data_IF_358285099371
#
_entry.id   IF_358285099371
#
_cell.length_a   1.000
_cell.length_b   1.000
_cell.length_c   1.000
_cell.angle_alpha   90.00
_cell.angle_beta   90.00
_cell.angle_gamma   90.00
#
_symmetry.space_group_name_H-M   'P 1'
#
loop_
_entity.id
_entity.type
_entity.pdbx_description
1 polymer ?
#
# COMPACT_ATOMS: atom_id res chain seq x y z
N UNK A 1 42.56 36.17 12.74
CA UNK A 1 41.86 36.00 13.88
C UNK A 1 40.58 35.33 13.54
N UNK A 2 40.60 33.63 14.28
CA UNK A 2 39.68 32.68 14.30
C UNK A 2 39.14 32.83 15.63
N UNK A 3 37.57 32.93 15.11
CA UNK A 3 36.55 32.51 16.00
C UNK A 3 35.25 31.71 15.37
N UNK A 4 35.09 30.42 15.52
CA UNK A 4 35.37 29.81 16.87
C UNK A 4 33.79 29.15 16.86
N UNK A 5 33.52 28.02 16.66
CA UNK A 5 32.34 27.05 17.52
C UNK A 5 31.08 27.83 18.02
N UNK A 6 29.86 27.34 17.45
CA UNK A 6 29.36 26.57 18.05
C UNK A 6 28.19 25.52 16.86
N UNK A 7 28.98 24.01 16.42
CA UNK A 7 28.19 23.26 16.00
C UNK A 7 27.16 22.99 16.85
N UNK A 8 25.89 23.69 16.81
CA UNK A 8 24.93 22.99 17.75
C UNK A 8 24.67 21.72 17.02
N UNK A 9 25.21 20.24 17.85
CA UNK A 9 24.41 19.31 17.76
C UNK A 9 23.00 19.35 17.09
N UNK A 10 22.54 18.96 15.84
CA UNK A 10 21.54 17.95 15.11
C UNK A 10 22.06 16.51 15.78
N UNK A 11 20.75 16.78 16.89
CA UNK A 11 21.04 15.18 17.89
C UNK A 11 19.62 14.78 16.46
N UNK A 12 20.30 14.29 15.67
CA UNK A 12 19.36 12.90 14.60
C UNK A 12 18.81 12.28 16.00
N UNK A 13 17.67 12.59 16.31
CA UNK A 13 16.76 11.86 17.08
C UNK A 13 16.26 10.40 15.80
N UNK A 14 17.11 9.61 15.79
CA UNK A 14 16.47 8.46 15.56
C UNK A 14 15.18 8.04 16.72
N UNK A 15 13.90 8.43 16.21
CA UNK A 15 12.72 8.02 16.21
C UNK A 15 12.89 7.00 15.39
N UNK A 16 13.39 5.68 15.57
CA UNK A 16 12.86 4.48 15.78
C UNK A 16 11.36 4.42 16.20
N UNK A 17 10.24 5.07 15.40
CA UNK A 17 8.78 4.71 15.29
C UNK A 17 9.14 3.28 15.43
N UNK A 18 9.49 2.44 16.21
CA UNK A 18 8.92 1.08 16.75
C UNK A 18 7.19 2.06 17.21
N UNK A 19 6.01 2.05 16.24
CA UNK A 19 4.61 2.58 17.32
C UNK A 19 4.43 1.42 17.61
N UNK A 20 4.74 0.70 18.30
CA UNK A 20 4.04 0.28 19.85
C UNK A 20 2.94 1.32 19.70
N UNK A 21 2.15 0.89 18.19
CA UNK A 21 0.56 0.99 18.31
C UNK A 21 -0.02 0.79 19.67
N UNK A 22 0.28 1.28 21.05
CA UNK A 22 -0.84 0.19 22.12
C UNK A 22 -2.29 0.42 21.29
N UNK A 23 -2.35 -0.70 20.49
CA UNK A 23 -3.82 -0.68 20.39
C UNK A 23 -5.12 -0.95 21.68
N UNK A 24 -5.79 0.29 22.17
CA UNK A 24 -6.06 0.51 22.84
C UNK A 24 -7.69 -0.47 23.11
N UNK A 25 -8.32 -0.55 24.12
CA UNK A 25 -9.89 -1.72 23.72
C UNK A 25 -10.90 0.17 23.55
N UNK A 26 -11.71 -0.53 22.60
CA UNK A 26 -12.79 0.70 21.89
C UNK A 26 -12.87 1.55 22.78
N UNK A 27 -12.94 2.66 22.06
CA UNK A 27 -13.18 3.51 23.01
C UNK A 27 -14.72 3.95 23.06
N UNK A 28 -15.56 4.71 23.97
CA UNK A 28 -16.82 4.43 24.33
C UNK A 28 -17.57 5.64 23.20
N UNK A 29 -16.95 6.98 23.20
CA UNK A 29 -17.71 7.80 22.16
C UNK A 29 -17.07 7.12 20.94
N UNK A 30 -15.91 6.55 20.56
CA UNK A 30 -15.89 6.38 19.21
C UNK A 30 -17.11 5.44 18.82
N UNK A 31 -17.26 4.30 19.55
CA UNK A 31 -18.53 3.30 18.95
C UNK A 31 -19.81 4.08 18.93
N UNK A 32 -19.76 5.15 19.51
CA UNK A 32 -21.00 5.95 19.50
C UNK A 32 -21.47 6.77 18.08
N UNK A 33 -20.22 6.80 17.96
CA UNK A 33 -19.90 7.75 16.54
C UNK A 33 -20.36 6.84 15.60
N UNK A 34 -19.55 5.60 15.63
CA UNK A 34 -19.77 4.12 15.02
C UNK A 34 -20.90 3.62 14.48
N UNK A 35 -21.78 3.78 15.79
CA UNK A 35 -22.95 3.28 15.91
C UNK A 35 -24.06 4.21 15.10
N UNK A 36 -24.00 5.69 15.19
CA UNK A 36 -24.75 6.50 14.54
C UNK A 36 -24.08 6.27 13.08
N UNK A 37 -23.64 6.38 12.63
CA UNK A 37 -23.08 5.86 11.16
C UNK A 37 -23.42 4.98 10.37
N UNK A 38 -23.48 3.55 11.56
CA UNK A 38 -23.91 2.41 10.83
C UNK A 38 -25.71 2.85 10.74
N UNK A 39 -26.56 3.08 11.44
CA UNK A 39 -27.83 3.49 11.21
C UNK A 39 -28.24 4.53 10.25
N UNK A 40 -27.50 5.42 9.70
CA UNK A 40 -27.21 6.13 8.48
C UNK A 40 -26.55 5.30 7.59
N UNK A 41 -26.18 5.10 7.54
CA UNK A 41 -25.72 3.74 6.41
C UNK A 41 -26.62 2.95 5.70
N UNK A 42 -27.21 2.57 6.88
CA UNK A 42 -28.55 1.04 6.39
C UNK A 42 -29.95 2.36 6.01
N UNK A 43 -29.68 3.66 6.43
CA UNK A 43 -30.98 4.05 5.94
C UNK A 43 -30.28 5.03 4.67
N UNK A 44 -29.13 4.85 4.13
CA UNK A 44 -28.68 5.43 3.07
C UNK A 44 -28.34 6.74 2.78
N UNK A 45 -28.11 7.40 4.30
CA UNK A 45 -28.05 8.88 4.45
C UNK A 45 -26.16 8.48 4.47
N UNK A 46 -26.09 8.59 3.27
CA UNK A 46 -23.78 8.39 2.44
C UNK A 46 -23.40 9.41 3.87
N UNK A 47 -23.66 10.72 3.49
CA UNK A 47 -22.95 12.12 4.01
C UNK A 47 -22.83 11.79 5.56
N UNK A 48 -24.27 11.47 6.18
CA UNK A 48 -24.40 11.33 7.95
C UNK A 48 -23.37 10.54 8.24
N UNK A 49 -23.82 8.95 7.69
CA UNK A 49 -22.76 7.90 8.13
C UNK A 49 -20.94 8.26 7.63
N UNK A 50 -20.37 9.20 7.02
CA UNK A 50 -19.36 9.22 6.25
C UNK A 50 -19.19 10.31 7.62
N UNK A 51 -19.23 11.51 7.55
CA UNK A 51 -18.74 12.45 9.06
C UNK A 51 -18.91 11.66 10.57
N UNK A 52 -19.96 10.82 10.29
CA UNK A 52 -20.18 10.30 11.72
C UNK A 52 -18.60 9.00 11.91
N UNK A 53 -18.38 8.49 10.55
CA UNK A 53 -17.15 7.65 10.68
C UNK A 53 -15.52 8.53 11.13
N UNK A 54 -15.93 9.87 10.09
CA UNK A 54 -14.63 10.59 10.35
C UNK A 54 -14.45 11.27 11.88
N UNK A 55 -15.41 11.14 12.99
CA UNK A 55 -16.02 11.61 13.74
C UNK A 55 -15.11 10.65 15.04
N UNK A 56 -15.87 9.19 14.78
CA UNK A 56 -15.36 8.19 15.10
C UNK A 56 -13.54 7.68 14.83
N UNK A 57 -13.11 7.83 13.96
CA UNK A 57 -11.93 7.47 13.42
C UNK A 57 -10.99 9.14 14.01
N UNK A 58 -11.32 10.57 14.62
CA UNK A 58 -10.70 11.17 14.87
C UNK A 58 -10.26 10.66 16.46
N UNK A 59 -11.06 9.90 16.76
CA UNK A 59 -11.05 9.59 18.44
C UNK A 59 -10.12 7.62 18.35
N UNK A 60 -10.71 6.76 17.28
CA UNK A 60 -9.77 5.84 17.39
C UNK A 60 -9.05 5.70 15.68
N UNK A 61 -8.06 6.13 15.38
CA UNK A 61 -7.18 6.58 13.95
C UNK A 61 -7.09 4.99 13.33
N UNK A 62 -6.83 4.27 14.58
CA UNK A 62 -6.43 3.12 13.55
C UNK A 62 -7.52 2.10 13.76
N UNK A 63 -8.62 2.23 13.49
CA UNK A 63 -10.08 1.20 13.62
C UNK A 63 -10.51 1.47 12.32
N UNK A 64 -9.50 0.10 12.01
CA UNK A 64 -9.79 -0.89 10.44
C UNK A 64 -11.45 -1.04 10.47
N UNK A 65 -11.70 -1.36 11.35
CA UNK A 65 -13.58 -1.84 11.48
C UNK A 65 -14.00 -0.46 10.38
N UNK A 66 -14.13 0.87 11.54
CA UNK A 66 -14.11 2.22 11.22
C UNK A 66 -14.16 2.52 9.93
N UNK A 67 -12.40 2.18 9.05
CA UNK A 67 -12.08 2.65 8.08
C UNK A 67 -13.10 1.57 6.89
N UNK A 68 -13.08 0.63 7.00
CA UNK A 68 -13.70 -0.48 6.23
C UNK A 68 -15.20 -0.09 5.65
N UNK A 69 -16.15 0.50 7.22
CA UNK A 69 -17.08 1.34 6.27
C UNK A 69 -17.27 2.59 5.97
N UNK A 70 -15.91 2.86 6.39
CA UNK A 70 -16.23 4.72 5.48
C UNK A 70 -15.91 3.95 4.04
N UNK A 71 -15.09 3.35 3.37
CA UNK A 71 -14.38 3.09 2.21
C UNK A 71 -15.68 2.52 1.82
N UNK A 72 -16.45 2.16 1.74
CA UNK A 72 -17.99 1.35 1.65
C UNK A 72 -18.36 2.50 1.23
N UNK A 73 -18.69 3.93 2.48
CA UNK A 73 -19.56 4.90 2.35
C UNK A 73 -19.16 5.33 1.17
N UNK A 74 -18.03 5.64 1.05
CA UNK A 74 -17.11 6.75 0.05
C UNK A 74 -17.47 6.24 -1.54
N UNK A 75 -17.11 4.45 -1.28
CA UNK A 75 -17.31 4.09 -2.77
C UNK A 75 -18.48 4.20 -3.57
N UNK A 76 -19.74 4.19 -2.26
CA UNK A 76 -21.32 4.05 -3.08
C UNK A 76 -21.40 6.00 -2.88
N UNK A 77 -20.76 6.78 -2.34
CA UNK A 77 -20.78 8.02 -2.95
C UNK A 77 -19.97 8.32 -4.42
N UNK A 78 -19.47 7.49 -4.59
CA UNK A 78 -18.72 7.63 -6.03
C UNK A 78 -16.71 8.23 -5.86
N UNK A 79 -16.52 8.32 -4.55
CA UNK A 79 -15.10 8.88 -4.18
C UNK A 79 -14.29 8.01 -4.00
N UNK A 80 -13.78 7.58 -4.98
CA UNK A 80 -12.92 5.54 -5.19
C UNK A 80 -11.93 6.61 -4.70
N UNK A 81 -11.35 7.11 -4.83
CA UNK A 81 -9.59 7.57 -4.30
C UNK A 81 -9.22 7.79 -2.82
N UNK A 82 -10.21 8.44 -2.12
CA UNK A 82 -10.80 8.29 -0.77
C UNK A 82 -11.09 6.86 -0.06
N UNK A 83 -12.12 6.14 -0.70
CA UNK A 83 -12.39 4.52 -0.29
C UNK A 83 -11.03 4.13 -0.60
N UNK A 84 -10.22 4.06 -1.86
CA UNK A 84 -8.79 3.08 -1.55
C UNK A 84 -8.05 3.38 -1.19
N UNK A 85 -7.65 4.54 -0.53
CA UNK A 85 -7.02 4.86 0.70
C UNK A 85 -7.54 4.32 1.80
N UNK A 86 -8.79 4.22 2.25
CA UNK A 86 -9.11 3.97 3.31
C UNK A 86 -9.02 2.19 3.63
N UNK A 87 -9.61 1.60 2.73
CA UNK A 87 -9.65 0.08 2.29
C UNK A 87 -8.04 -0.54 2.12
N UNK A 88 -7.12 -0.10 1.59
CA UNK A 88 -5.85 -0.21 1.78
C UNK A 88 -5.51 -0.51 2.96
N UNK A 89 -5.07 1.05 3.90
CA UNK A 89 -5.18 0.59 5.12
C UNK A 89 -6.18 -0.50 5.77
N UNK A 90 -6.84 -0.84 5.42
CA UNK A 90 -7.78 -2.19 6.57
C UNK A 90 -6.72 -3.46 5.57
N UNK A 91 -6.46 -3.72 4.46
CA UNK A 91 -5.83 -4.62 4.23
C UNK A 91 -5.08 -4.58 4.58
N UNK A 92 -4.23 -3.94 5.12
CA UNK A 92 -3.05 -4.03 5.66
C UNK A 92 -3.02 -3.88 7.02
N UNK A 93 -4.10 -3.88 7.73
CA UNK A 93 -4.27 -3.45 9.24
C UNK A 93 -4.17 -5.29 10.23
N UNK A 94 -3.41 -5.69 11.27
CA UNK A 94 -3.46 -6.31 11.55
C UNK A 94 -4.36 -6.82 12.78
N UNK A 95 -4.41 -8.01 13.16
CA UNK A 95 -5.34 -9.05 14.23
C UNK A 95 -5.16 -7.65 14.78
N UNK A 96 -6.06 -7.51 16.42
CA UNK A 96 -5.67 -6.78 17.78
C UNK A 96 -6.15 -7.39 18.70
N UNK A 97 -5.27 -8.06 19.73
CA UNK A 97 -5.55 -8.48 20.92
C UNK A 97 -6.39 -7.45 21.72
N UNK A 98 -6.53 -6.33 21.94
CA UNK A 98 -6.80 -5.16 22.78
C UNK A 98 -8.65 -5.20 22.36
N UNK A 99 -8.69 -5.26 21.08
CA UNK A 99 -10.16 -5.29 20.23
C UNK A 99 -11.27 -6.43 20.60
N UNK A 100 -10.94 -7.15 20.75
CA UNK A 100 -11.59 -8.82 20.98
C UNK A 100 -11.82 -9.09 19.82
N UNK A 101 -12.25 -10.74 19.74
CA UNK A 101 -12.31 -11.28 18.85
C UNK A 101 -13.46 -11.08 17.73
N UNK A 102 -14.30 -10.51 17.84
CA UNK A 102 -15.95 -9.84 17.56
C UNK A 102 -14.90 -9.09 16.03
N UNK A 103 -13.95 -7.87 16.78
CA UNK A 103 -13.41 -7.28 16.59
C UNK A 103 -12.60 -7.62 14.72
N UNK A 104 -11.69 -8.63 14.92
CA UNK A 104 -10.89 -9.97 14.31
C UNK A 104 -11.79 -10.31 13.68
N UNK A 105 -12.89 -11.05 13.65
CA UNK A 105 -13.79 -11.89 12.73
C UNK A 105 -14.17 -10.51 11.45
N UNK A 106 -14.42 -9.61 12.36
CA UNK A 106 -15.07 -8.65 11.42
C UNK A 106 -13.84 -8.02 10.21
N UNK A 107 -12.43 -7.53 10.79
CA UNK A 107 -11.74 -7.55 10.01
C UNK A 107 -11.36 -8.32 9.13
N UNK A 108 -11.53 -9.67 9.33
CA UNK A 108 -10.83 -10.82 8.20
C UNK A 108 -12.09 -10.54 7.23
N UNK A 109 -13.24 -10.81 7.70
CA UNK A 109 -14.32 -11.11 6.29
C UNK A 109 -14.00 -9.21 5.93
N UNK A 110 -13.80 -8.45 6.16
CA UNK A 110 -13.59 -7.38 5.10
C UNK A 110 -12.52 -7.59 4.61
N UNK A 111 -11.54 -7.88 4.95
CA UNK A 111 -10.22 -7.95 4.22
C UNK A 111 -10.66 -9.02 2.79
N UNK A 112 -11.65 -9.92 2.62
CA UNK A 112 -12.11 -10.66 1.93
C UNK A 112 -13.08 -10.12 0.55
N UNK A 113 -13.79 -9.06 1.18
CA UNK A 113 -14.81 -8.41 0.62
C UNK A 113 -14.25 -6.82 0.02
N UNK A 114 -12.97 -6.76 0.60
CA UNK A 114 -12.13 -5.34 -0.08
C UNK A 114 -11.66 -6.04 -1.73
N UNK A 115 -11.52 -7.48 -2.11
CA UNK A 115 -11.44 -7.79 -3.18
C UNK A 115 -12.58 -7.37 -4.18
N UNK A 116 -13.31 -7.69 -4.12
CA UNK A 116 -14.62 -7.49 -4.69
C UNK A 116 -14.69 -5.80 -5.26
N UNK A 117 -14.00 -5.24 -4.32
CA UNK A 117 -14.78 -3.86 -4.55
C UNK A 117 -13.44 -3.65 -5.67
N UNK A 118 -12.03 -4.44 -5.86
CA UNK A 118 -11.01 -3.50 -6.64
C UNK A 118 -11.31 -3.51 -7.95
N UNK A 119 -12.33 -4.15 -8.34
CA UNK A 119 -12.77 -4.49 -9.74
C UNK A 119 -13.75 -3.49 -10.81
N UNK A 120 -13.93 -2.42 -9.68
CA UNK A 120 -14.58 -1.18 -9.98
C UNK A 120 -13.56 -0.14 -10.13
N UNK A 121 -12.52 0.01 -8.89
CA UNK A 121 -11.44 0.66 -8.66
C UNK A 121 -10.76 0.78 -10.30
N UNK A 122 -10.28 -0.98 -10.34
CA UNK A 122 -9.46 -0.80 -11.46
C UNK A 122 -10.04 -0.26 -12.74
N UNK A 123 -11.44 -0.21 -12.60
CA UNK A 123 -11.82 -0.06 -14.12
C UNK A 123 -11.86 1.36 -14.11
N UNK A 124 -12.14 1.82 -13.45
CA UNK A 124 -12.37 3.67 -13.16
C UNK A 124 -10.85 4.15 -13.12
N UNK A 125 -9.52 3.33 -13.01
CA UNK A 125 -8.35 3.73 -12.99
C UNK A 125 -8.15 3.77 -14.96
N UNK A 126 -8.28 2.20 -15.35
CA UNK A 126 -8.05 2.83 -17.04
C UNK A 126 -8.60 3.30 -17.42
N UNK A 127 -10.23 3.99 -17.15
CA UNK A 127 -10.80 4.93 -18.20
C UNK A 127 -10.09 6.24 -17.88
N UNK A 128 -9.24 6.59 -16.26
CA UNK A 128 -8.89 7.80 -16.74
C UNK A 128 -7.50 7.57 -17.25
N UNK A 129 -7.17 6.79 -17.27
CA UNK A 129 -5.82 6.43 -18.60
C UNK A 129 -6.37 6.43 -19.88
N UNK A 130 -7.17 6.13 -20.31
CA UNK A 130 -7.72 6.43 -21.83
C UNK A 130 -7.84 8.14 -21.97
N UNK A 131 -8.72 8.59 -20.74
CA UNK A 131 -8.64 10.05 -20.86
C UNK A 131 -7.29 11.00 -20.96
N UNK A 132 -6.54 10.62 -20.22
CA UNK A 132 -5.36 10.84 -20.34
C UNK A 132 -4.47 11.00 -21.40
N UNK A 133 -4.60 9.39 -22.28
CA UNK A 133 -4.31 8.80 -23.87
C UNK A 133 -4.55 10.09 -24.55
N UNK A 134 -5.99 10.40 -24.81
CA UNK A 134 -6.91 11.12 -25.66
C UNK A 134 -6.74 12.11 -25.75
N UNK A 135 -5.99 13.13 -24.55
CA UNK A 135 -6.01 14.27 -24.29
C UNK A 135 -3.86 14.63 -24.15
N UNK A 136 -3.03 13.69 -24.54
CA UNK A 136 -1.65 13.78 -23.91
C UNK A 136 -1.07 15.20 -24.86
N UNK A 137 -1.79 15.09 -25.90
CA UNK A 137 -1.37 16.54 -27.01
C UNK A 137 -1.49 18.25 -25.78
N UNK A 138 -2.86 17.55 -25.06
CA UNK A 138 -3.20 19.02 -24.28
C UNK A 138 -1.85 19.83 -23.54
N UNK A 139 -2.01 21.40 -23.45
CA UNK A 139 -1.13 22.02 -23.00
C UNK A 139 -1.63 22.11 -21.41
N UNK A 140 -2.68 21.27 -21.09
CA UNK A 140 -2.67 21.87 -19.19
C UNK A 140 -2.26 20.54 -18.67
N UNK A 141 -0.79 20.47 -18.97
CA UNK A 141 -0.15 19.48 -18.24
C UNK A 141 -0.26 18.99 -16.44
N UNK A 142 -0.65 19.83 -15.88
CA UNK A 142 -0.82 19.46 -14.25
C UNK A 142 -2.16 18.48 -14.27
N UNK A 143 -3.36 18.91 -15.28
CA UNK A 143 -4.43 18.09 -15.09
C UNK A 143 -4.13 16.92 -15.72
N UNK A 144 -3.28 16.53 -16.95
CA UNK A 144 -2.70 15.52 -17.13
C UNK A 144 -2.48 14.53 -16.55
N UNK A 145 -1.28 15.24 -15.70
CA UNK A 145 -0.44 14.41 -14.72
C UNK A 145 -1.83 13.94 -13.19
N UNK A 146 -2.10 14.75 -12.65
CA UNK A 146 -3.73 15.02 -12.03
C UNK A 146 -4.22 13.40 -12.29
N UNK A 147 -4.51 13.32 -13.49
CA UNK A 147 -5.39 12.30 -14.26
C UNK A 147 -4.64 10.99 -14.36
N UNK A 148 -3.26 11.03 -14.39
CA UNK A 148 -2.51 9.93 -14.52
C UNK A 148 -2.19 9.77 -13.10
N UNK A 149 -2.37 10.36 -12.34
CA UNK A 149 -2.09 10.02 -10.39
C UNK A 149 -2.91 9.41 -10.02
N UNK A 150 -4.68 10.03 -10.39
CA UNK A 150 -5.48 9.11 -10.46
C UNK A 150 -6.03 7.56 -10.79
N UNK A 151 -5.45 7.39 -11.98
CA UNK A 151 -5.43 6.37 -13.11
C UNK A 151 -4.46 4.81 -12.43
N UNK A 152 -3.09 5.56 -11.99
CA UNK A 152 -2.23 4.72 -11.38
C UNK A 152 -2.67 4.16 -9.71
N UNK A 153 -3.79 5.41 -9.03
CA UNK A 153 -3.72 5.40 -7.73
C UNK A 153 -4.75 4.29 -7.93
N UNK A 154 -5.95 4.06 -8.26
CA UNK A 154 -6.78 3.09 -9.06
C UNK A 154 -6.75 1.80 -9.52
N UNK A 155 -5.88 1.81 -10.29
CA UNK A 155 -5.37 0.43 -10.97
C UNK A 155 -3.94 0.54 -11.00
N UNK A 156 -3.69 -0.07 -9.93
CA UNK A 156 -1.78 0.01 -9.72
C UNK A 156 -0.93 -1.16 -11.03
N UNK A 157 -1.62 -2.16 -11.78
CA UNK A 157 -1.33 -2.58 -12.91
C UNK A 157 -0.98 -1.85 -14.11
N UNK A 158 -0.89 -0.83 -14.39
CA UNK A 158 -0.99 0.39 -15.38
C UNK A 158 0.48 0.84 -14.64
N UNK A 159 0.91 0.96 -13.95
CA UNK A 159 2.77 1.70 -13.54
C UNK A 159 3.53 0.80 -14.14
N UNK A 160 3.32 -0.59 -13.65
CA UNK A 160 4.38 -1.55 -14.89
C UNK A 160 4.40 -1.15 -16.29
N UNK A 161 3.37 -0.81 -16.81
CA UNK A 161 3.30 -1.16 -18.46
C UNK A 161 4.26 0.75 -18.93
N UNK A 162 3.61 1.61 -18.09
CA UNK A 162 3.81 3.13 -18.04
C UNK A 162 4.84 3.51 -17.63
N UNK A 163 6.18 3.39 -17.13
CA UNK A 163 7.42 3.88 -16.49
C UNK A 163 8.15 4.92 -16.58
N UNK A 164 7.89 5.19 -18.19
CA UNK A 164 8.46 6.76 -18.38
C UNK A 164 7.49 7.31 -18.07
N UNK A 165 6.20 7.28 -18.05
CA UNK A 165 5.20 8.67 -17.77
C UNK A 165 5.52 8.92 -16.52
N UNK A 166 5.92 7.83 -15.51
CA UNK A 166 6.49 8.20 -13.99
C UNK A 166 7.03 9.16 -13.48
N UNK A 167 8.11 9.32 -14.86
CA UNK A 167 9.45 10.20 -14.32
C UNK A 167 8.80 11.90 -15.33
N UNK A 168 7.74 11.84 -16.41
CA UNK A 168 7.20 13.21 -16.60
C UNK A 168 6.18 13.49 -15.82
N UNK A 169 5.33 12.76 -15.66
CA UNK A 169 4.68 13.34 -14.00
C UNK A 169 5.14 13.91 -13.04
N UNK A 170 5.94 13.61 -12.63
CA UNK A 170 7.03 13.96 -11.33
C UNK A 170 7.47 15.18 -11.54
N UNK A 171 7.81 15.41 -13.00
CA UNK A 171 8.86 16.32 -13.14
C UNK A 171 7.60 17.93 -13.27
N UNK A 172 6.61 17.29 -14.18
CA UNK A 172 5.12 18.53 -13.56
C UNK A 172 4.63 18.63 -12.18
N UNK A 173 4.57 18.08 -11.57
CA UNK A 173 4.10 17.94 -10.13
C UNK A 173 5.25 19.02 -8.88
N UNK A 174 6.89 18.40 -9.23
CA UNK A 174 7.89 19.42 -8.72
C UNK A 174 7.64 20.55 -9.19
N UNK A 175 7.67 20.70 -10.42
CA UNK A 175 7.48 22.46 -10.72
C UNK A 175 6.52 23.12 -10.27
N UNK A 176 5.42 22.20 -10.82
CA UNK A 176 4.18 22.93 -9.93
C UNK A 176 3.80 23.41 -8.18
N UNK A 177 5.19 22.30 -7.89
CA UNK A 177 4.77 22.46 -6.25
C UNK A 177 6.27 23.06 -6.05
N UNK A 178 6.91 23.69 -6.22
CA UNK A 178 8.40 24.47 -6.27
C UNK A 178 7.85 25.27 -4.75
N UNK A 179 7.22 26.30 -4.99
CA UNK A 179 6.65 26.94 -3.63
C UNK A 179 6.37 25.95 -2.30
N UNK A 180 5.76 25.06 -2.79
CA UNK A 180 5.62 24.23 -1.75
C UNK A 180 6.89 23.37 -1.10
N UNK A 181 7.91 23.05 -1.76
CA UNK A 181 9.18 23.07 -1.77
C UNK A 181 9.95 24.23 -0.36
N UNK A 182 9.93 25.15 -1.14
CA UNK A 182 10.04 26.37 -0.67
C UNK A 182 9.71 26.72 0.83
N UNK A 183 8.76 26.59 1.19
CA UNK A 183 7.90 26.20 2.32
C UNK A 183 7.51 27.94 2.65
N UNK A 184 6.81 28.26 1.50
CA UNK A 184 6.42 29.58 1.08
C UNK A 184 5.04 29.47 0.66
N UNK A 185 4.10 28.49 0.34
CA UNK A 185 2.79 27.69 -0.12
C UNK A 185 2.68 26.76 0.09
N UNK A 186 2.71 25.97 1.34
CA UNK A 186 1.62 24.69 1.43
C UNK A 186 0.42 23.78 0.58
N UNK A 187 0.55 22.83 -0.55
CA UNK A 187 0.03 22.42 -1.14
C UNK A 187 -0.48 21.51 -0.62
N UNK A 188 -1.37 20.43 0.53
CA UNK A 188 -1.25 19.44 1.26
C UNK A 188 -1.13 18.31 0.30
N UNK A 189 -2.80 18.28 -0.62
CA UNK A 189 -3.15 17.01 -1.44
C UNK A 189 -2.17 16.86 -2.91
N UNK A 190 -2.19 18.02 -3.18
CA UNK A 190 -0.97 17.94 -4.28
C UNK A 190 0.47 17.09 -4.00
N UNK A 191 0.91 17.85 -2.74
CA UNK A 191 2.01 17.27 -2.05
C UNK A 191 1.89 15.97 -1.91
N UNK A 192 1.03 15.35 -1.04
CA UNK A 192 1.03 13.65 -0.58
C UNK A 192 0.53 12.89 -2.21
N UNK A 193 0.22 13.42 -3.45
CA UNK A 193 0.30 12.93 -4.45
C UNK A 193 1.57 12.52 -4.89
N UNK A 194 2.23 13.94 -5.25
CA UNK A 194 3.34 13.82 -5.46
C UNK A 194 4.41 12.33 -4.65
N UNK A 195 4.55 12.62 -3.59
CA UNK A 195 4.64 11.39 -2.32
C UNK A 195 4.54 9.96 -2.87
N UNK A 196 3.18 10.05 -3.34
CA UNK A 196 2.80 8.81 -4.04
C UNK A 196 3.36 8.45 -5.28
N UNK A 197 3.40 9.28 -6.28
CA UNK A 197 4.59 9.37 -7.26
C UNK A 197 6.04 8.98 -7.23
N UNK A 198 6.35 9.59 -5.95
CA UNK A 198 7.89 9.25 -5.84
C UNK A 198 7.70 7.77 -5.35
N UNK A 199 7.25 7.27 -4.17
CA UNK A 199 6.91 6.01 -3.97
C UNK A 199 6.63 4.62 -4.86
N UNK A 200 6.18 4.99 -5.87
CA UNK A 200 5.94 4.17 -7.36
C UNK A 200 6.81 4.03 -8.27
N UNK A 201 7.48 5.44 -7.90
CA UNK A 201 8.74 5.61 -8.76
C UNK A 201 10.36 5.13 -8.26
N UNK A 202 10.10 4.61 -6.98
CA UNK A 202 11.45 4.37 -6.06
C UNK A 202 11.96 5.16 -5.68
N UNK A 203 11.56 6.67 -5.40
CA UNK A 203 12.36 7.67 -4.70
C UNK A 203 12.18 8.01 -3.38
N UNK A 204 12.44 6.64 -2.57
CA UNK A 204 11.94 6.42 -1.31
C UNK A 204 12.21 7.44 -0.75
N UNK A 205 13.35 8.34 -0.55
CA UNK A 205 13.73 9.40 0.39
C UNK A 205 13.10 10.52 0.04
N UNK A 206 12.47 10.68 -1.43
CA UNK A 206 11.80 11.91 -1.26
C UNK A 206 10.62 11.57 -1.08
N UNK A 207 9.93 10.80 -1.05
CA UNK A 207 8.70 10.02 -0.71
C UNK A 207 8.32 10.26 0.79
N UNK A 208 9.36 10.07 1.77
CA UNK A 208 9.71 10.02 2.79
C UNK A 208 9.57 11.25 3.15
N UNK A 209 10.43 12.13 2.63
CA UNK A 209 10.74 14.09 2.83
C UNK A 209 9.53 14.52 3.03
N UNK A 210 8.34 14.14 1.77
CA UNK A 210 7.06 14.83 1.83
C UNK A 210 6.31 14.31 2.67
N UNK A 211 6.16 13.51 3.24
CA UNK A 211 5.56 12.50 4.29
C UNK A 211 5.81 12.97 5.65
N UNK A 212 6.85 13.35 6.17
CA UNK A 212 7.27 13.60 7.27
C UNK A 212 6.51 15.26 7.15
N UNK A 213 7.20 16.12 6.00
CA UNK A 213 6.61 17.55 5.95
C UNK A 213 5.21 17.54 6.22
N UNK A 214 4.64 16.46 5.65
CA UNK A 214 2.91 16.83 5.81
C UNK A 214 2.30 16.95 7.15
N UNK A 215 3.07 16.18 8.34
CA UNK A 215 3.04 15.32 9.26
C UNK A 215 2.63 17.45 10.04
N UNK A 216 3.73 18.48 9.94
CA UNK A 216 3.55 19.68 10.46
C UNK A 216 2.49 20.19 9.82
N UNK A 217 1.03 20.07 8.87
CA UNK A 217 0.15 20.13 8.59
C UNK A 217 -1.50 19.53 8.50
N UNK A 218 -1.31 18.44 9.72
CA UNK A 218 -2.07 17.69 10.35
C UNK A 218 -3.36 18.39 10.82
N UNK A 219 -4.64 18.58 10.64
CA UNK A 219 -5.28 19.26 11.44
C UNK A 219 -6.10 17.82 12.26
N UNK A 220 -5.86 16.92 12.39
CA UNK A 220 -6.59 16.36 13.04
C UNK A 220 -5.53 14.27 13.31
N UNK A 221 -6.04 13.89 14.21
CA UNK A 221 -5.57 12.38 14.17
C UNK A 221 -5.43 11.47 13.53
N UNK A 222 -6.61 11.49 12.89
CA UNK A 222 -6.92 11.02 11.68
C UNK A 222 -6.23 10.90 10.16
N UNK A 223 -5.40 12.36 10.19
CA UNK A 223 -5.16 12.29 9.04
C UNK A 223 -3.25 12.25 9.12
N UNK A 224 -3.12 12.67 10.69
CA UNK A 224 -1.73 12.21 11.45
C UNK A 224 -1.90 10.62 10.66
N UNK A 225 -3.00 10.10 11.68
CA UNK A 225 -2.47 8.09 11.19
C UNK A 225 -2.51 7.93 9.49
N UNK A 226 -3.64 8.71 8.30
CA UNK A 226 -2.98 8.17 6.72
C UNK A 226 -1.89 8.56 6.47
N UNK A 227 -1.59 9.68 7.11
CA UNK A 227 0.14 9.79 6.47
C UNK A 227 1.19 9.35 7.08
N UNK A 228 1.35 8.86 8.95
CA UNK A 228 2.23 7.96 9.37
C UNK A 228 1.61 6.66 9.23
N UNK A 229 0.96 6.01 8.65
CA UNK A 229 0.58 4.85 7.80
C UNK A 229 1.36 4.45 6.62
N UNK A 230 1.10 5.51 5.62
CA UNK A 230 1.98 5.58 4.22
C UNK A 230 3.04 5.59 4.57
N UNK A 231 3.77 6.70 5.57
CA UNK A 231 5.54 6.73 5.87
C UNK A 231 5.78 5.81 6.65
N UNK A 232 5.20 4.84 7.47
CA UNK A 232 5.68 3.24 7.81
C UNK A 232 5.72 2.46 7.05
N UNK A 233 4.48 2.06 6.46
CA UNK A 233 4.53 1.62 4.74
C UNK A 233 5.77 1.88 3.65
N UNK A 234 5.82 2.75 3.65
CA UNK A 234 7.18 2.79 2.76
C UNK A 234 8.21 2.24 3.15
N UNK A 235 9.02 2.19 4.26
CA UNK A 235 9.82 1.90 5.00
C UNK A 235 9.67 0.98 5.61
N UNK A 236 8.76 -0.15 5.51
CA UNK A 236 8.55 -1.50 5.70
C UNK A 236 9.36 -2.53 5.23
N UNK A 237 10.00 -3.71 5.34
CA UNK A 237 10.88 -4.17 4.64
C UNK A 237 10.25 -5.34 3.48
N UNK A 238 11.01 -4.89 2.56
CA UNK A 238 10.33 -5.71 0.91
C UNK A 238 9.61 -7.61 1.80
N UNK A 239 10.82 -8.00 2.29
CA UNK A 239 9.75 -9.32 2.95
C UNK A 239 8.12 -8.98 3.65
N UNK A 240 8.42 -7.64 4.69
CA UNK A 240 6.70 -7.37 4.88
C UNK A 240 5.94 -7.22 3.96
N UNK A 241 6.47 -6.20 2.85
CA UNK A 241 5.52 -5.48 1.96
C UNK A 241 5.50 -6.79 1.26
N UNK A 242 5.76 -7.97 0.88
CA UNK A 242 5.68 -9.15 0.30
C UNK A 242 4.96 -9.88 0.47
N UNK A 243 4.72 -10.23 2.09
CA UNK A 243 3.59 -10.99 2.99
C UNK A 243 2.10 -9.97 3.10
N UNK A 244 2.22 -8.91 3.15
CA UNK A 244 1.37 -7.81 3.10
C UNK A 244 0.67 -7.99 1.20
N UNK A 245 1.11 -7.93 0.27
CA UNK A 245 0.85 -8.41 -0.94
C UNK A 245 -0.34 -9.67 -1.17
N UNK A 246 0.62 -10.30 -0.09
CA UNK A 246 0.36 -12.31 -0.51
C UNK A 246 -0.90 -11.86 0.21
N UNK A 247 -0.96 -11.62 1.39
CA UNK A 247 -2.35 -11.37 2.42
C UNK A 247 -3.27 -11.12 1.49
N UNK A 248 -3.15 -9.49 0.93
CA UNK A 248 -4.02 -9.02 0.35
C UNK A 248 -4.43 -9.58 -1.08
N UNK A 249 -3.70 -10.65 -1.58
CA UNK A 249 -4.45 -11.11 -2.73
C UNK A 249 -3.63 -10.62 -3.90
N UNK A 250 -3.09 -9.79 -3.94
CA UNK A 250 -2.39 -8.34 -4.67
C UNK A 250 -1.19 -9.69 -5.39
N UNK A 251 -0.48 -10.05 -4.54
CA UNK A 251 0.66 -10.68 -4.96
C UNK A 251 -0.20 -11.81 -6.00
N UNK A 252 0.37 -11.44 -7.42
CA UNK A 252 -0.52 -12.71 -8.12
C UNK A 252 0.34 -13.80 -8.59
N UNK A 253 0.41 -14.72 -9.71
CA UNK A 253 0.87 -15.75 -10.10
C UNK A 253 1.79 -14.99 -11.02
N UNK A 254 1.41 -14.36 -11.73
CA UNK A 254 2.23 -13.25 -13.00
C UNK A 254 3.78 -12.86 -11.98
N UNK A 255 3.19 -12.33 -10.84
CA UNK A 255 3.83 -11.66 -9.93
C UNK A 255 5.68 -12.61 -9.25
N UNK A 256 5.01 -13.97 -9.49
CA UNK A 256 5.76 -15.15 -9.22
C UNK A 256 6.75 -15.56 -10.38
N UNK A 257 5.77 -15.88 -11.49
CA UNK A 257 7.14 -15.77 -12.46
C UNK A 257 8.00 -14.94 -13.09
N UNK A 258 7.56 -13.53 -13.31
CA UNK A 258 8.60 -12.48 -13.14
C UNK A 258 9.54 -12.71 -11.79
N UNK A 259 9.03 -12.92 -10.75
CA UNK A 259 9.99 -13.12 -9.22
C UNK A 259 10.94 -14.35 -9.84
N UNK A 260 10.63 -15.40 -10.66
CA UNK A 260 11.17 -16.55 -10.83
C UNK A 260 12.24 -15.79 -12.25
N UNK A 261 11.60 -14.42 -13.05
CA UNK A 261 12.34 -14.45 -14.44
C UNK A 261 11.87 -15.59 -15.61
N UNK A 262 10.96 -16.24 -15.08
CA UNK A 262 10.29 -16.96 -16.35
C UNK A 262 9.23 -16.33 -17.13
N UNK A 263 9.01 -16.51 -18.44
CA UNK A 263 8.19 -15.90 -19.31
C UNK A 263 6.90 -16.90 -19.31
N UNK A 264 5.98 -16.32 -19.04
CA UNK A 264 4.60 -16.97 -18.82
C UNK A 264 4.11 -17.97 -19.36
N UNK A 265 4.88 -18.00 -21.05
CA UNK A 265 4.48 -19.21 -22.04
C UNK A 265 5.64 -20.50 -21.59
N UNK A 266 6.75 -20.40 -21.01
CA UNK A 266 7.40 -21.84 -20.45
C UNK A 266 6.89 -22.62 -19.25
N UNK A 267 5.68 -22.18 -19.04
CA UNK A 267 5.20 -22.94 -17.49
C UNK A 267 3.65 -23.56 -17.56
N UNK A 268 3.76 -24.79 -16.99
CA UNK A 268 2.67 -25.91 -17.60
C UNK A 268 1.36 -25.18 -17.29
N UNK A 269 -0.10 -25.73 -17.51
CA UNK A 269 -1.04 -25.15 -17.09
C UNK A 269 -1.02 -25.97 -15.19
N UNK A 270 -0.22 -27.05 -15.18
CA UNK A 270 -0.38 -27.89 -14.14
C UNK A 270 0.66 -27.13 -12.57
N UNK A 271 1.89 -26.75 -13.62
CA UNK A 271 2.59 -25.90 -12.31
C UNK A 271 1.77 -24.46 -12.37
N UNK A 272 1.24 -23.83 -13.09
CA UNK A 272 0.30 -22.64 -12.78
C UNK A 272 -0.46 -22.89 -12.01
N UNK A 273 -1.20 -24.03 -12.21
CA UNK A 273 -2.32 -24.77 -11.08
C UNK A 273 -1.52 -24.32 -9.57
N UNK A 274 -0.24 -25.36 -9.09
CA UNK A 274 0.66 -25.38 -8.39
C UNK A 274 0.54 -24.06 -7.54
N UNK A 275 1.44 -22.91 -8.19
CA UNK A 275 1.38 -21.54 -8.24
C UNK A 275 0.24 -21.33 -7.28
N UNK A 276 -1.00 -21.00 -7.93
CA UNK A 276 -2.19 -20.60 -7.50
C UNK A 276 -2.63 -21.01 -6.23
N UNK A 277 -2.22 -22.57 -6.06
CA UNK A 277 -2.61 -23.26 -4.75
C UNK A 277 -1.66 -22.88 -3.74
N UNK A 278 -0.52 -22.62 -4.24
CA UNK A 278 0.69 -22.24 -2.94
C UNK A 278 0.21 -20.71 -2.87
N UNK A 279 -0.36 -20.07 -3.32
CA UNK A 279 -0.76 -18.79 -3.05
C UNK A 279 -1.31 -18.47 -2.01
N UNK A 280 -2.45 -19.29 -2.16
CA UNK A 280 -3.90 -19.42 -1.53
C UNK A 280 -3.66 -20.00 -0.70
N UNK A 281 -3.02 -21.10 -0.26
CA UNK A 281 -2.80 -21.57 1.08
C UNK A 281 -1.90 -20.64 2.31
N UNK A 282 -0.44 -19.68 1.36
CA UNK A 282 0.14 -18.78 2.07
C UNK A 282 -0.66 -17.82 2.33
N UNK A 283 -1.99 -17.29 1.47
CA UNK A 283 -2.40 -16.16 2.15
C UNK A 283 -3.51 -16.35 2.94
N UNK A 284 -4.20 -17.68 3.45
CA UNK A 284 -4.67 -17.72 3.96
C UNK A 284 -4.02 -18.29 5.53
N UNK A 285 -2.86 -18.72 5.27
CA UNK A 285 -1.95 -18.77 6.75
C UNK A 285 -1.48 -17.52 7.09
N UNK A 286 -1.49 -16.35 6.72
CA UNK A 286 -1.02 -15.06 7.06
C UNK A 286 -2.27 -14.30 7.55
N UNK A 287 -3.42 -14.94 6.96
CA UNK A 287 -4.89 -14.18 7.64
C UNK A 287 -5.10 -14.40 9.03
N UNK A 288 -4.62 -15.62 9.08
CA UNK A 288 -4.57 -16.06 10.67
C UNK A 288 -3.57 -15.90 11.87
N UNK A 289 -2.11 -16.00 10.78
CA UNK A 289 -1.22 -14.92 11.73
C UNK A 289 -1.18 -14.07 12.51
N UNK A 290 -1.16 -13.83 13.93
CA UNK A 290 -1.40 -12.78 14.71
C UNK A 290 -0.19 -12.19 15.29
N UNK A 291 0.80 -13.02 14.89
CA UNK A 291 2.71 -12.75 15.49
C UNK A 291 3.22 -12.27 14.24
N UNK A 292 4.41 -11.94 14.01
CA UNK A 292 5.79 -11.28 12.94
C UNK A 292 6.15 -12.70 13.09
N UNK A 293 6.43 -13.49 13.91
CA UNK A 293 6.84 -14.79 13.99
C UNK A 293 5.99 -15.62 13.11
N UNK A 294 4.83 -15.79 13.30
CA UNK A 294 3.97 -16.71 12.28
C UNK A 294 4.27 -16.33 10.76
N UNK A 295 3.77 -15.03 11.04
CA UNK A 295 3.66 -14.94 9.11
C UNK A 295 4.89 -14.82 8.52
N UNK A 296 6.39 -14.48 9.69
CA UNK A 296 7.68 -15.21 8.89
C UNK A 296 7.67 -16.78 8.45
N UNK A 297 7.37 -17.48 9.33
CA UNK A 297 6.85 -18.94 9.34
C UNK A 297 6.11 -19.00 7.97
N UNK A 298 5.46 -18.02 7.70
CA UNK A 298 4.26 -18.69 5.92
C UNK A 298 5.75 -18.44 4.67
N UNK A 299 6.27 -17.16 5.34
CA UNK A 299 7.26 -16.53 3.86
C UNK A 299 8.62 -18.31 4.19
N UNK A 300 9.17 -18.56 4.60
CA UNK A 300 10.19 -19.35 5.07
C UNK A 300 9.67 -20.78 4.36
N UNK A 301 8.07 -21.03 4.66
CA UNK A 301 7.53 -21.90 3.66
C UNK A 301 7.21 -21.89 2.87
N UNK A 302 6.95 -21.03 2.18
CA UNK A 302 6.96 -20.49 0.36
C UNK A 302 8.07 -20.76 0.06
N UNK A 303 9.28 -20.25 0.34
CA UNK A 303 10.67 -20.07 -0.02
C UNK A 303 10.79 -21.65 0.09
N UNK A 304 10.60 -22.68 1.29
CA UNK A 304 10.93 -23.60 0.66
C UNK A 304 10.04 -24.65 0.21
N UNK A 305 8.96 -24.90 -0.35
CA UNK A 305 8.20 -25.08 -1.43
C UNK A 305 8.61 -24.25 -2.79
N UNK A 306 9.10 -23.42 -2.64
CA UNK A 306 9.59 -23.00 -3.98
C UNK A 306 11.21 -23.80 -4.70
N UNK A 307 12.18 -24.04 -3.55
CA UNK A 307 13.41 -24.32 -3.39
C UNK A 307 12.83 -26.11 -4.21
N UNK A 308 12.27 -26.84 -3.00
CA UNK A 308 11.84 -27.80 -3.32
C UNK A 308 11.06 -28.39 -4.87
N UNK A 309 10.13 -27.47 -5.13
CA UNK A 309 9.57 -27.53 -6.56
C UNK A 309 10.92 -27.87 -7.92
N UNK A 310 11.82 -26.54 -7.44
CA UNK A 310 12.85 -26.48 -7.91
C UNK A 310 13.80 -27.49 -8.52
N UNK A 311 13.95 -28.62 -7.13
CA UNK A 311 15.07 -29.93 -7.37
C UNK A 311 14.01 -30.88 -7.94
N UNK A 312 12.83 -30.73 -8.26
CA UNK A 312 12.27 -32.13 -8.59
C UNK A 312 11.69 -31.47 -9.78
N UNK A 313 12.37 -30.20 -10.58
CA UNK A 313 12.38 -30.12 -11.95
C UNK A 313 11.09 -29.10 -12.63
N UNK A 314 10.13 -29.04 -11.05
CA UNK A 314 8.73 -28.67 -11.76
C UNK A 314 8.64 -27.33 -12.11
N UNK A 315 10.27 -26.26 -11.45
CA UNK A 315 10.01 -24.84 -11.45
C UNK A 315 11.23 -25.02 -12.13
N UNK A 316 11.85 -24.50 -13.53
CA UNK A 316 12.74 -24.52 -14.37
C UNK A 316 13.50 -22.66 -13.96
N UNK A 317 14.44 -22.21 -13.79
CA UNK A 317 14.77 -20.93 -14.05
C UNK A 317 14.67 -20.58 -15.43
N UNK A 318 14.51 -19.60 -15.43
CA UNK A 318 14.81 -18.89 -17.41
C UNK A 318 16.71 -18.87 -17.10
N UNK A 319 16.87 -18.62 -18.37
CA UNK A 319 18.58 -18.65 -18.56
C UNK A 319 18.69 -17.34 -18.35
N UNK A 320 17.88 -16.45 -18.32
CA UNK A 320 18.07 -14.86 -18.22
C UNK A 320 18.81 -14.78 -16.50
N UNK A 321 17.81 -14.83 -15.77
CA UNK A 321 17.99 -15.38 -14.44
C UNK A 321 18.95 -15.78 -14.19
N UNK A 322 19.22 -17.10 -14.30
CA UNK A 322 19.96 -18.49 -14.16
C UNK A 322 21.72 -17.52 -14.29
N UNK A 323 21.92 -17.12 -15.62
CA UNK A 323 23.27 -16.19 -16.05
C UNK A 323 23.53 -15.17 -15.40
N UNK A 324 22.20 -14.47 -14.76
CA UNK A 324 22.65 -13.23 -13.70
C UNK A 324 23.02 -13.76 -12.69
N UNK A 325 22.63 -14.76 -11.57
CA UNK A 325 22.90 -15.59 -10.50
C UNK A 325 24.50 -15.77 -10.97
N UNK A 326 24.65 -16.69 -11.87
CA UNK A 326 25.83 -17.12 -12.33
C UNK A 326 27.23 -15.89 -12.47
N UNK A 327 26.73 -14.68 -13.21
CA UNK A 327 27.26 -13.96 -12.93
C UNK A 327 27.93 -13.00 -12.13
N UNK A 328 26.50 -13.00 -10.67
CA UNK A 328 27.09 -12.38 -9.54
C UNK A 328 27.65 -13.34 -8.46
N UNK A 329 27.55 -14.53 -8.71
CA UNK A 329 28.11 -15.81 -8.04
C UNK A 329 27.28 -15.80 -6.77
N UNK A 330 26.12 -15.65 -7.34
CA UNK A 330 24.73 -16.12 -5.93
C UNK A 330 24.18 -16.97 -6.68
N UNK A 331 23.61 -17.86 -5.00
CA UNK A 331 22.16 -18.93 -5.40
C UNK A 331 21.21 -18.23 -5.67
N UNK A 332 20.59 -18.91 -6.08
CA UNK A 332 18.71 -18.37 -6.03
C UNK A 332 18.44 -18.27 -4.61
N UNK A 333 18.97 -19.17 -3.38
CA UNK A 333 18.39 -18.60 -1.94
C UNK A 333 18.83 -17.43 -1.89
N UNK A 334 19.71 -16.99 -2.02
CA UNK A 334 20.23 -15.31 -2.06
C UNK A 334 19.42 -14.55 -2.43
N UNK A 335 19.07 -14.78 -3.79
CA UNK A 335 18.14 -14.20 -4.78
C UNK A 335 16.90 -14.23 -4.01
N UNK A 336 16.19 -14.69 -4.30
CA UNK A 336 14.93 -15.33 -3.16
C UNK A 336 14.67 -14.24 -1.57
N UNK A 337 16.13 -14.07 -1.24
CA UNK A 337 16.40 -13.65 -0.18
C UNK A 337 16.17 -12.30 0.07
N UNK A 338 16.62 -11.36 -1.06
CA UNK A 338 17.09 -10.66 -1.49
C UNK A 338 15.62 -9.68 -1.98
N UNK A 339 14.93 -10.41 -2.47
CA UNK A 339 13.43 -10.06 -3.38
C UNK A 339 12.28 -10.33 -1.66
N UNK A 340 13.25 -10.56 0.01
CA UNK A 340 12.01 -10.86 0.66
C UNK A 340 11.75 -12.10 1.13
N UNK A 341 12.13 -13.00 0.21
CA UNK A 341 11.44 -14.69 0.68
C UNK A 341 12.38 -15.19 1.32
#
# INVERSE_FOLDING_TARGET
>A
MTKGFNSLFLSVLLIMSVAIVFSMPIDPNAAKHFSKAENSFKNKDLKSAENSLLEALKLEPDNAVYRYILGQVQYMQNNLLEAKNNLEIVSRSRISQDKGEEYNSKLKNYKKKIRDLQSRMSTEGENKFKVYEKNKASPQKLKLAVTLYQAFRLNPGLRYKNFKLLEEITSIYESALQKSFEGTDWQKEPMLQLAFIYEISNKKDKAAEVYMRALDYVEDSNEEFIITHKFDYLNRSNKEKLLDTIEAGDFTRQDFEDLMGSNAQEISESDRKKIDDMLEDASSKLQNAGTDEERERVLEDIKAQILEKQKKGEFQLNDKLKKKLEAEGKTMEDYLKEQGL
#
